data_IF_175088184985
#
_entry.id   IF_175088184985
#
_cell.length_a   1.000
_cell.length_b   1.000
_cell.length_c   1.000
_cell.angle_alpha   90.00
_cell.angle_beta   90.00
_cell.angle_gamma   90.00
#
_symmetry.space_group_name_H-M   'P 1'
#
loop_
_entity.id
_entity.type
_entity.pdbx_description
1 polymer ?
#
# COMPACT_ATOMS: atom_id res chain seq x y z
N UNK A 1 6.94 15.78 -5.01
CA UNK A 1 5.86 14.41 -4.07
C UNK A 1 5.16 14.71 -4.99
N UNK A 2 4.53 12.89 -5.28
CA UNK A 2 3.95 12.48 -6.58
C UNK A 2 2.54 11.93 -5.63
N UNK A 3 1.71 13.05 -5.15
CA UNK A 3 0.06 12.77 -4.82
C UNK A 3 -0.38 11.75 -5.63
N UNK A 4 -1.12 10.70 -5.07
CA UNK A 4 -2.16 10.13 -6.15
C UNK A 4 -3.32 10.99 -6.44
N UNK A 5 -3.57 11.23 -7.30
CA UNK A 5 -4.87 12.25 -7.55
C UNK A 5 -5.98 10.86 -7.30
N UNK A 6 -7.11 11.73 -6.31
CA UNK A 6 -8.00 10.37 -5.95
C UNK A 6 -8.58 10.01 -7.25
N UNK A 7 -8.78 11.21 -8.42
CA UNK A 7 -9.44 10.27 -9.38
C UNK A 7 -8.78 9.27 -9.89
N UNK A 8 -7.37 8.86 -9.68
CA UNK A 8 -6.75 8.12 -10.17
C UNK A 8 -6.78 6.80 -9.25
N UNK A 9 -7.72 7.31 -8.37
CA UNK A 9 -7.45 5.57 -7.19
C UNK A 9 -8.32 4.31 -7.62
N UNK A 10 -8.12 3.28 -7.86
CA UNK A 10 -8.66 1.99 -8.50
C UNK A 10 -9.49 1.40 -7.23
N UNK A 11 -8.49 1.17 -6.51
CA UNK A 11 -9.11 0.16 -5.08
C UNK A 11 -8.18 1.12 -3.83
N UNK A 12 -8.97 0.87 -2.52
CA UNK A 12 -8.43 1.50 -1.42
C UNK A 12 -8.34 -0.29 -0.30
N UNK A 13 -7.90 -0.23 0.87
CA UNK A 13 -7.88 -0.81 1.82
C UNK A 13 -7.66 -0.40 3.00
N UNK A 14 -8.72 -0.02 4.12
CA UNK A 14 -8.59 0.56 5.51
C UNK A 14 -8.56 -1.01 6.32
N UNK A 15 -7.08 -0.21 7.34
CA UNK A 15 -6.41 -1.58 7.94
C UNK A 15 -6.93 -0.40 9.24
N UNK A 16 -6.70 -1.61 10.43
CA UNK A 16 -6.80 -1.25 11.35
C UNK A 16 -5.08 -0.92 12.49
N UNK A 17 -4.59 0.04 13.10
CA UNK A 17 -3.60 -0.08 13.56
C UNK A 17 -3.62 0.19 15.05
N UNK A 18 -2.95 -0.25 16.19
CA UNK A 18 -3.52 -0.15 17.53
C UNK A 18 -1.71 -0.17 17.81
N UNK A 19 -1.09 0.71 18.34
CA UNK A 19 -0.10 1.37 18.93
C UNK A 19 0.58 0.46 20.31
N UNK A 20 1.71 0.10 20.24
CA UNK A 20 2.19 -0.94 21.40
C UNK A 20 1.94 -0.16 22.68
N UNK A 21 1.46 -0.55 23.64
CA UNK A 21 1.19 -0.22 24.89
C UNK A 21 -0.43 1.05 24.88
N UNK A 22 -0.56 1.07 23.49
CA UNK A 22 -2.06 2.41 23.33
C UNK A 22 -3.22 1.49 23.16
N UNK A 23 -4.07 1.45 24.18
CA UNK A 23 -5.64 0.96 23.69
C UNK A 23 -6.34 2.30 22.62
N UNK A 24 -5.96 2.77 22.19
CA UNK A 24 -6.45 3.98 20.51
C UNK A 24 -6.01 3.10 19.40
N UNK A 25 -7.08 2.78 18.65
CA UNK A 25 -7.20 2.46 17.54
C UNK A 25 -6.78 3.82 16.64
N UNK A 26 -5.91 3.52 14.94
CA UNK A 26 -5.94 4.82 14.34
C UNK A 26 -5.93 3.68 13.09
N UNK A 27 -6.75 4.05 11.55
CA UNK A 27 -6.56 3.89 10.67
C UNK A 27 -5.21 3.82 9.63
N UNK A 28 -5.01 2.65 9.00
CA UNK A 28 -3.92 2.58 8.18
C UNK A 28 -4.32 2.84 6.40
N UNK A 29 -4.55 3.61 5.80
CA UNK A 29 -4.97 3.40 4.37
C UNK A 29 -4.48 3.17 3.70
N UNK A 30 -4.22 2.38 2.46
CA UNK A 30 -3.81 2.08 1.74
C UNK A 30 -4.49 1.76 0.13
N UNK A 31 -4.17 2.51 -0.62
CA UNK A 31 -4.41 3.39 -1.94
C UNK A 31 -3.49 2.51 -3.15
N UNK A 32 -4.39 2.28 -4.04
CA UNK A 32 -3.67 1.44 -5.61
C UNK A 32 -4.43 2.48 -6.74
N UNK A 33 -2.98 3.09 -7.32
CA UNK A 33 -3.31 4.11 -8.58
C UNK A 33 -3.59 3.25 -9.56
N UNK A 34 -4.07 4.11 -11.07
CA UNK A 34 -4.30 3.08 -11.82
C UNK A 34 -2.70 2.12 -12.74
N UNK A 35 -3.08 1.37 -13.05
CA UNK A 35 -1.81 1.28 -13.88
C UNK A 35 -1.72 2.10 -14.96
N UNK A 36 -0.08 2.90 -15.83
CA UNK A 36 -0.20 3.43 -16.91
C UNK A 36 0.62 3.12 -16.97
N UNK A 37 0.58 3.46 -18.43
CA UNK A 37 2.28 3.40 -19.47
C UNK A 37 2.65 4.08 -19.77
N UNK A 38 4.32 3.97 -19.42
CA UNK A 38 5.10 5.57 -19.68
C UNK A 38 5.31 6.36 -20.91
N UNK A 39 5.62 7.39 -21.06
CA UNK A 39 5.22 7.58 -23.00
C UNK A 39 7.31 7.54 -23.04
N UNK A 40 7.78 7.30 -21.97
CA UNK A 40 9.27 7.11 -23.06
C UNK A 40 9.78 5.71 -22.28
N UNK A 41 8.94 4.99 -22.09
CA UNK A 41 9.34 3.44 -21.83
C UNK A 41 8.23 2.62 -22.32
N UNK A 42 7.92 1.20 -22.49
CA UNK A 42 7.02 0.24 -22.95
C UNK A 42 6.93 -0.47 -21.92
N UNK A 43 7.51 0.07 -20.43
CA UNK A 43 6.68 -0.45 -19.11
C UNK A 43 5.58 0.21 -18.40
N UNK A 44 4.70 -0.77 -17.54
CA UNK A 44 3.59 -0.37 -17.16
C UNK A 44 4.02 -0.11 -15.57
N UNK A 45 3.72 1.59 -15.48
CA UNK A 45 3.63 1.69 -13.83
C UNK A 45 2.38 2.06 -13.19
N UNK A 46 2.36 1.49 -12.21
CA UNK A 46 1.39 1.13 -10.58
C UNK A 46 1.83 2.51 -9.72
N UNK A 47 1.35 3.18 -9.23
CA UNK A 47 1.29 3.84 -8.34
C UNK A 47 0.27 3.38 -6.99
N UNK A 48 1.30 3.42 -5.39
CA UNK A 48 0.53 2.93 -4.42
C UNK A 48 1.02 3.77 -3.51
N UNK A 49 -0.15 4.24 -2.37
CA UNK A 49 0.28 5.25 -1.18
C UNK A 49 -0.37 4.29 0.31
N UNK A 50 0.63 4.66 1.14
CA UNK A 50 0.16 4.35 2.35
C UNK A 50 0.08 5.40 3.42
N UNK A 51 -1.07 6.08 3.80
CA UNK A 51 -1.32 6.60 4.98
C UNK A 51 -1.15 5.65 6.35
N UNK A 52 -0.10 5.96 6.68
CA UNK A 52 0.21 5.36 7.99
C UNK A 52 -0.42 5.76 9.38
N UNK A 53 0.05 5.79 10.80
CA UNK A 53 -0.38 6.32 11.62
C UNK A 53 0.59 7.69 12.28
N UNK A 54 -0.36 8.25 12.82
CA UNK A 54 -0.27 9.99 12.45
C UNK A 54 -0.13 10.67 11.71
N UNK A 55 -1.13 10.23 10.19
CA UNK A 55 -1.05 10.58 9.41
C UNK A 55 0.26 10.62 8.11
N UNK A 56 1.77 9.90 8.23
CA UNK A 56 2.39 9.19 7.96
C UNK A 56 2.34 8.44 6.53
N UNK A 57 2.30 10.05 5.61
CA UNK A 57 2.12 9.22 3.99
C UNK A 57 3.39 9.35 3.31
N UNK A 58 3.06 7.82 2.63
CA UNK A 58 4.36 7.03 2.02
C UNK A 58 3.40 6.98 0.21
N UNK A 59 4.40 7.53 -0.74
CA UNK A 59 3.82 7.68 -1.98
C UNK A 59 5.06 6.39 -2.92
N UNK A 60 5.04 5.64 -3.55
CA UNK A 60 5.62 4.38 -4.46
C UNK A 60 4.89 4.28 -5.63
N UNK A 61 5.96 3.80 -6.25
CA UNK A 61 5.22 2.91 -7.79
C UNK A 61 5.98 1.85 -7.94
N UNK A 62 5.69 0.81 -8.38
CA UNK A 62 6.81 -0.54 -9.41
C UNK A 62 6.14 -0.45 -10.45
N UNK A 63 7.09 -1.11 -11.46
CA UNK A 63 7.16 -1.01 -12.44
C UNK A 63 7.06 -2.36 -13.01
N UNK A 64 6.18 -2.82 -14.25
CA UNK A 64 6.48 -4.18 -14.72
C UNK A 64 6.36 -4.14 -16.40
N UNK A 65 6.85 -5.51 -17.00
CA UNK A 65 6.26 -5.47 -18.39
C UNK A 65 5.40 -5.28 -18.89
N UNK A 66 3.82 -6.15 -17.78
CA UNK A 66 2.90 -5.52 -17.89
C UNK A 66 2.09 -4.94 -16.69
N UNK A 67 0.60 -4.67 -17.05
CA UNK A 67 0.44 -4.54 -15.74
C UNK A 67 -0.29 -5.68 -15.01
N UNK A 68 0.11 -6.44 -14.85
CA UNK A 68 -0.06 -8.03 -14.16
C UNK A 68 1.15 -7.54 -13.04
N UNK A 69 2.59 -7.71 -13.47
CA UNK A 69 3.36 -7.59 -13.14
C UNK A 69 3.58 -6.50 -11.97
N UNK A 70 3.22 -5.73 -12.61
CA UNK A 70 3.13 -4.00 -11.99
C UNK A 70 2.90 -4.30 -11.16
N UNK A 71 1.33 -4.69 -10.66
CA UNK A 71 0.41 -5.20 -9.82
C UNK A 71 1.09 -6.08 -8.94
N UNK A 72 1.36 -6.93 -9.10
CA UNK A 72 2.28 -7.85 -8.10
C UNK A 72 3.40 -7.56 -7.33
N UNK A 73 3.63 -6.63 -8.55
CA UNK A 73 5.09 -6.20 -7.94
C UNK A 73 4.91 -4.93 -6.21
N UNK A 74 3.51 -3.94 -6.45
CA UNK A 74 3.20 -3.17 -6.14
C UNK A 74 2.45 -3.92 -4.61
N UNK A 75 1.82 -4.91 -4.71
CA UNK A 75 1.33 -6.15 -3.68
C UNK A 75 2.69 -6.41 -2.68
N UNK A 76 3.79 -6.99 -3.33
CA UNK A 76 4.72 -7.39 -2.56
C UNK A 76 5.15 -6.08 -1.87
N UNK A 77 5.44 -5.16 -2.62
CA UNK A 77 5.96 -3.64 -1.88
C UNK A 77 5.12 -3.21 -0.74
N UNK A 78 3.80 -3.54 -0.82
CA UNK A 78 2.78 -2.93 0.39
C UNK A 78 3.30 -3.43 1.43
N UNK A 79 3.05 -5.19 0.96
CA UNK A 79 3.54 -6.21 2.42
C UNK A 79 4.91 -5.61 3.30
N UNK A 80 5.96 -5.84 2.43
CA UNK A 80 6.68 -5.17 2.93
C UNK A 80 6.57 -3.62 3.57
N UNK A 81 5.85 -2.93 3.36
CA UNK A 81 5.69 -1.40 4.26
C UNK A 81 4.75 -1.70 4.91
N UNK A 82 3.68 -2.62 4.98
CA UNK A 82 2.96 -3.11 6.11
C UNK A 82 3.83 -3.75 7.34
N UNK A 83 4.40 -4.87 7.00
CA UNK A 83 5.80 -5.17 8.23
C UNK A 83 6.49 -4.10 9.04
N UNK A 84 6.79 -3.18 8.40
CA UNK A 84 7.45 -2.41 8.72
C UNK A 84 6.58 -1.22 9.83
N UNK A 85 5.33 -1.15 9.78
CA UNK A 85 4.12 -0.38 10.51
C UNK A 85 3.89 -1.72 11.47
N UNK A 86 3.76 -2.78 11.33
CA UNK A 86 3.51 -3.92 12.71
C UNK A 86 4.55 -3.94 13.60
N UNK A 87 5.71 -3.63 13.01
CA UNK A 87 6.70 -3.40 14.24
C UNK A 87 6.57 -2.27 15.32
N UNK A 88 5.80 -1.75 15.42
CA UNK A 88 5.34 -0.05 15.94
C UNK A 88 4.19 -0.65 16.81
N UNK A 89 2.98 -2.02 16.72
CA UNK A 89 1.87 -2.07 17.24
C UNK A 89 1.30 -3.32 16.29
N UNK A 90 -0.13 -3.50 16.57
CA UNK A 90 -1.08 -4.57 15.83
C UNK A 90 -1.28 -3.73 14.80
N UNK A 91 -1.43 -4.99 13.75
CA UNK A 91 -2.00 -4.30 12.53
C UNK A 91 -2.90 -5.35 11.91
N UNK A 92 -4.19 -4.86 11.85
CA UNK A 92 -5.41 -5.75 11.57
C UNK A 92 -6.22 -5.06 10.32
N UNK A 93 -6.83 -6.35 9.69
CA UNK A 93 -8.02 -6.08 8.82
C UNK A 93 -9.35 -7.26 9.02
N UNK A 94 -10.14 -6.69 9.06
CA UNK A 94 -11.79 -7.29 9.39
C UNK A 94 -11.58 -7.83 10.61
N UNK A 95 -10.45 -7.26 11.65
CA UNK A 95 -10.43 -7.92 12.97
C UNK A 95 -9.16 -9.43 12.99
N UNK A 96 -8.12 -9.41 11.63
CA UNK A 96 -7.77 -10.61 11.63
C UNK A 96 -6.06 -9.80 11.49
N UNK A 97 -5.26 -10.54 11.94
CA UNK A 97 -3.75 -10.27 11.59
C UNK A 97 -3.10 -10.50 10.11
N UNK A 98 -3.54 -11.40 9.72
CA UNK A 98 -3.81 -11.43 8.59
C UNK A 98 -4.16 -10.91 7.37
N UNK A 99 -3.49 -9.82 6.88
CA UNK A 99 -3.78 -8.57 5.94
C UNK A 99 -4.40 -8.96 3.93
N UNK A 100 -3.57 -10.54 4.10
CA UNK A 100 -3.91 -10.81 2.83
C UNK A 100 -3.23 -10.17 1.54
N UNK A 101 -2.12 -9.31 1.92
CA UNK A 101 -1.41 -9.21 0.71
C UNK A 101 -0.40 -10.28 0.18
N UNK A 102 0.30 -10.72 -0.75
CA UNK A 102 0.69 -11.24 -0.95
C UNK A 102 2.36 -11.31 -0.94
N UNK A 103 3.04 -12.19 -0.33
CA UNK A 103 4.16 -12.22 0.29
C UNK A 103 5.04 -12.55 -1.29
N UNK A 104 6.25 -11.59 -1.67
CA UNK A 104 7.11 -12.01 -2.64
C UNK A 104 7.65 -13.48 -2.56
N UNK A 105 7.61 -14.42 -3.74
CA UNK A 105 8.03 -15.89 -3.65
C UNK A 105 9.56 -16.12 -3.74
#
# INVERSE_FOLDING_TARGET
>A
MYDIRMDDVIAERELTFQAAGSDMEERVMVRLGRPRVEAHRPLYTLRYEIIGPAGRQVNHFACGEDSMQALSLVFIAINARLDHIKRLGRLTWLGSEDLHFPAGA
#
